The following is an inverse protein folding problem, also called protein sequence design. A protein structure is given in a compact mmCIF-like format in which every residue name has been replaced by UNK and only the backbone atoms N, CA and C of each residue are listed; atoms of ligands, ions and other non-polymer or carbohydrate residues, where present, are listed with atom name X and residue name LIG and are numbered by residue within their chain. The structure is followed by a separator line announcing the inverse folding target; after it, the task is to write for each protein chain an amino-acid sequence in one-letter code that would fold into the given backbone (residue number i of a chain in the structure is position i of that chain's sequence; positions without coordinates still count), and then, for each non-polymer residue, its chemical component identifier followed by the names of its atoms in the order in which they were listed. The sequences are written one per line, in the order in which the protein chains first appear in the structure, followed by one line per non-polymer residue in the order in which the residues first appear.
data_IF_155750275755
#
_entry.id   IF_155750275755
#
_cell.length_a   1.000
_cell.length_b   1.000
_cell.length_c   1.000
_cell.angle_alpha   90.00
_cell.angle_beta   90.00
_cell.angle_gamma   90.00
#
_symmetry.space_group_name_H-M   'P 1'
#
loop_
_entity.id
_entity.type
_entity.pdbx_description
1 polymer ?
#
# COMPACT_ATOMS: atom_id res chain seq x y z
N UNK A 1 0.11 0.58 22.00
CA UNK A 1 0.79 0.68 20.60
C UNK A 1 0.77 -0.07 19.40
N UNK A 2 0.63 0.66 18.72
CA UNK A 2 0.67 0.41 17.13
C UNK A 2 2.05 0.29 16.39
N UNK A 3 2.67 -0.30 16.06
CA UNK A 3 4.37 -0.65 15.67
C UNK A 3 3.64 -0.56 14.22
N UNK A 4 4.43 0.35 13.39
CA UNK A 4 4.57 0.78 12.05
C UNK A 4 5.95 0.50 10.96
N UNK A 5 5.74 -0.25 10.73
CA UNK A 5 7.16 -0.79 9.53
C UNK A 5 7.35 0.12 8.25
N UNK A 6 7.81 0.55 7.77
CA UNK A 6 8.50 1.31 7.01
C UNK A 6 9.49 0.72 5.99
N UNK A 7 9.00 0.50 4.73
CA UNK A 7 9.49 0.32 3.66
C UNK A 7 10.11 1.17 2.41
N UNK A 8 11.25 1.25 2.19
CA UNK A 8 11.89 2.38 1.23
C UNK A 8 12.49 1.62 0.00
N UNK A 9 12.32 2.38 -1.01
CA UNK A 9 13.12 1.38 -2.21
C UNK A 9 13.91 3.15 -2.40
N UNK A 10 15.48 2.49 -2.84
CA UNK A 10 16.34 3.13 -3.37
C UNK A 10 16.96 3.07 -4.33
N UNK A 11 17.32 4.25 -5.29
CA UNK A 11 18.28 4.47 -6.59
C UNK A 11 19.33 5.45 -6.68
N UNK A 12 20.44 5.08 -6.29
CA UNK A 12 21.86 5.82 -6.39
C UNK A 12 21.68 6.26 -4.96
N UNK A 13 20.91 5.67 -4.02
CA UNK A 13 20.84 6.24 -2.74
C UNK A 13 20.01 7.17 -2.46
N UNK A 14 19.34 7.88 -3.40
CA UNK A 14 18.07 8.29 -3.22
C UNK A 14 16.77 7.64 -3.09
N UNK A 15 16.14 7.83 -1.90
CA UNK A 15 14.58 7.08 -1.81
C UNK A 15 13.54 8.01 -2.89
N UNK A 16 12.68 6.57 -3.90
CA UNK A 16 12.54 6.71 -4.93
C UNK A 16 10.67 6.58 -4.87
N UNK A 17 10.38 5.12 -3.48
CA UNK A 17 9.08 5.23 -3.23
C UNK A 17 8.97 4.30 -1.71
N UNK A 18 8.18 4.64 -0.96
CA UNK A 18 7.94 4.22 0.41
C UNK A 18 6.49 3.60 0.59
N UNK A 19 6.36 2.79 1.59
CA UNK A 19 5.20 1.85 1.67
C UNK A 19 5.18 1.54 3.08
N UNK A 20 4.25 1.41 4.12
CA UNK A 20 3.80 1.32 5.57
C UNK A 20 3.30 0.61 6.01
N UNK A 21 3.52 -0.49 6.91
CA UNK A 21 2.48 -1.77 7.42
C UNK A 21 2.34 -0.90 8.72
N UNK A 22 1.20 -0.65 8.70
CA UNK A 22 0.44 -0.19 10.28
C UNK A 22 -0.72 -1.42 10.86
N UNK A 23 -0.27 -2.13 11.40
CA UNK A 23 -1.25 -3.17 12.05
C UNK A 23 -1.45 -4.12 10.61
N UNK A 24 -2.80 -3.90 10.28
CA UNK A 24 -3.26 -4.32 9.27
C UNK A 24 -3.74 -3.30 7.74
N UNK A 25 -3.14 -2.17 8.31
CA UNK A 25 -3.51 -1.25 7.35
C UNK A 25 -2.28 -0.80 6.88
N UNK A 26 -2.37 -0.63 5.60
CA UNK A 26 -1.05 0.17 4.27
C UNK A 26 -1.03 1.66 4.35
N UNK A 27 -0.35 2.24 4.81
CA UNK A 27 -0.05 3.55 4.59
C UNK A 27 1.41 4.37 3.77
N UNK A 28 1.33 5.57 3.65
CA UNK A 28 1.91 6.44 2.89
C UNK A 28 2.98 5.78 2.34
N UNK A 29 2.11 4.89 0.77
CA UNK A 29 2.24 4.50 -0.04
C UNK A 29 2.74 5.64 -1.61
N UNK A 30 4.03 5.82 -1.40
CA UNK A 30 4.54 6.93 -2.61
C UNK A 30 5.59 6.55 -3.62
N UNK A 31 5.39 6.92 -4.63
CA UNK A 31 6.31 6.81 -5.67
C UNK A 31 6.46 7.62 -6.12
N UNK A 32 7.91 8.28 -6.75
CA UNK A 32 8.36 9.44 -7.26
C UNK A 32 7.76 9.29 -9.13
N UNK A 33 7.26 10.55 -9.31
CA UNK A 33 6.54 10.54 -9.99
C UNK A 33 7.58 9.78 -11.70
N UNK A 34 8.69 10.31 -11.71
CA UNK A 34 10.11 9.45 -12.89
C UNK A 34 9.59 7.94 -12.74
N UNK A 35 9.21 7.20 -11.62
CA UNK A 35 9.74 5.90 -10.91
C UNK A 35 8.33 5.44 -11.07
N UNK A 36 7.53 6.59 -11.25
CA UNK A 36 6.10 5.16 -11.74
C UNK A 36 5.87 4.65 -12.90
N UNK A 37 5.06 2.94 -12.98
CA UNK A 37 5.29 2.54 -13.75
C UNK A 37 6.56 2.02 -14.12
N UNK A 38 7.49 1.40 -13.26
CA UNK A 38 9.00 0.87 -13.37
C UNK A 38 9.05 -0.38 -11.97
N UNK A 39 7.91 -0.55 -10.90
CA UNK A 39 7.48 -1.60 -10.57
C UNK A 39 8.51 -1.47 -8.88
N UNK A 40 8.37 -0.10 -9.37
CA UNK A 40 9.33 -0.29 -7.19
C UNK A 40 7.91 0.09 -6.34
N UNK A 41 6.28 0.24 -6.56
CA UNK A 41 5.77 -0.10 -5.84
C UNK A 41 5.01 -1.23 -5.93
N UNK A 42 4.99 -1.99 -6.76
CA UNK A 42 4.53 -3.16 -6.67
C UNK A 42 5.88 -4.34 -5.71
N UNK A 43 7.08 -4.07 -6.37
CA UNK A 43 8.27 -4.92 -5.04
C UNK A 43 7.92 -4.05 -3.44
N UNK A 44 7.54 -3.17 -3.33
CA UNK A 44 7.09 -2.67 -1.82
C UNK A 44 6.20 -3.14 -1.20
N UNK A 45 5.19 -3.57 -2.06
CA UNK A 45 3.63 -4.11 -1.89
C UNK A 45 3.93 -5.26 -1.47
N UNK A 46 4.24 -6.31 -2.25
CA UNK A 46 4.80 -7.62 -1.96
C UNK A 46 5.71 -7.72 -0.89
N UNK A 47 6.68 -6.90 -0.39
CA UNK A 47 7.19 -6.94 0.98
C UNK A 47 6.14 -7.00 1.85
N UNK A 48 5.45 -5.98 2.09
CA UNK A 48 4.48 -5.26 2.71
C UNK A 48 3.60 -6.71 2.79
N UNK A 49 3.23 -7.58 1.44
CA UNK A 49 2.03 -8.67 1.74
C UNK A 49 2.61 -9.74 3.02
N UNK A 50 4.03 -9.94 2.31
CA UNK A 50 4.99 -11.34 2.95
C UNK A 50 5.41 -10.56 4.64
N UNK A 51 5.61 -9.32 5.00
CA UNK A 51 5.34 -8.70 6.41
C UNK A 51 4.05 -9.08 7.15
N UNK A 52 2.97 -9.15 6.08
CA UNK A 52 1.76 -9.04 7.06
C UNK A 52 1.52 -10.56 7.09
N UNK A 53 2.20 -11.21 6.32
CA UNK A 53 1.72 -12.68 6.25
C UNK A 53 2.47 -13.52 7.62
N UNK A 54 3.77 -13.22 7.58
CA UNK A 54 4.75 -13.49 9.05
C UNK A 54 4.14 -13.29 10.10
N UNK A 55 2.95 -12.13 10.06
CA UNK A 55 2.55 -11.66 11.17
C UNK A 55 1.19 -11.94 11.36
N UNK A 56 0.56 -13.06 10.62
CA UNK A 56 -0.64 -13.65 10.59
C UNK A 56 -1.79 -12.80 10.49
N UNK A 57 -1.67 -12.04 10.24
CA UNK A 57 -2.88 -10.99 9.10
C UNK A 57 -3.14 -11.32 8.01
N UNK A 58 -4.40 -11.56 8.37
CA UNK A 58 -5.29 -12.71 7.17
C UNK A 58 -5.90 -11.31 6.03
N UNK A 59 -5.92 -10.15 6.37
CA UNK A 59 -6.36 -9.23 5.22
C UNK A 59 -6.15 -7.82 5.59
N UNK A 60 -5.18 -7.05 4.77
CA UNK A 60 -4.82 -5.88 4.16
C UNK A 60 -5.95 -4.83 3.87
N UNK A 61 -5.87 -3.41 4.54
CA UNK A 61 -6.63 -2.55 4.12
C UNK A 61 -6.19 -1.09 3.73
N UNK A 62 -6.38 -0.74 2.27
CA UNK A 62 -5.43 0.13 2.26
C UNK A 62 -6.62 1.73 1.97
N UNK A 63 -6.28 2.51 1.99
CA UNK A 63 -7.03 3.78 1.63
C UNK A 63 -5.85 4.25 0.89
N UNK A 64 -7.17 4.30 -0.32
CA UNK A 64 -6.58 4.23 -1.78
C UNK A 64 -6.93 6.09 -2.37
N UNK A 65 -6.25 6.49 -3.04
CA UNK A 65 -6.84 7.88 -3.82
C UNK A 65 -7.47 7.57 -4.64
N UNK A 66 -8.42 7.98 -5.99
CA UNK A 66 -8.96 7.87 -7.10
C UNK A 66 -8.40 7.41 -7.59
N UNK A 67 -6.79 8.33 -8.19
CA UNK A 67 -5.59 7.74 -8.84
C UNK A 67 -5.12 6.40 -8.46
N UNK A 68 -5.06 6.03 -7.53
CA UNK A 68 -4.26 5.07 -6.94
C UNK A 68 -5.07 3.50 -7.27
N UNK A 69 -6.43 3.87 -7.48
CA UNK A 69 -7.72 2.55 -7.12
C UNK A 69 -6.84 1.43 -8.33
N UNK A 70 -6.68 2.14 -9.29
CA UNK A 70 -6.13 0.61 -10.60
C UNK A 70 -5.21 -0.12 -10.16
N UNK A 71 -4.11 0.77 -9.60
CA UNK A 71 -3.07 0.38 -9.06
C UNK A 71 -2.78 -0.86 -8.00
N UNK A 72 -4.21 -0.70 -7.21
CA UNK A 72 -4.63 -1.45 -5.80
C UNK A 72 -5.52 -2.53 -6.94
N UNK A 73 -6.21 -2.02 -7.75
CA UNK A 73 -6.80 -3.04 -8.16
C UNK A 73 -6.06 -4.60 -8.93
N UNK A 74 -5.50 -3.82 -9.48
CA UNK A 74 -4.27 -5.09 -10.11
C UNK A 74 -3.05 -5.64 -9.02
N UNK A 75 -3.73 -5.63 -8.05
CA UNK A 75 -2.46 -6.16 -6.94
C UNK A 75 -4.00 -7.07 -6.20
N UNK A 76 -5.03 -7.45 -6.58
CA UNK A 76 -5.98 -7.72 -6.23
C UNK A 76 -6.79 -7.25 -5.14
N UNK A 77 -6.86 -6.05 -4.91
CA UNK A 77 -7.64 -5.39 -3.89
C UNK A 77 -8.99 -4.68 -4.42
N UNK A 78 -9.87 -5.01 -3.57
CA UNK A 78 -11.42 -4.97 -4.06
C UNK A 78 -11.71 -3.52 -3.18
N UNK A 79 -12.27 -3.12 -3.60
CA UNK A 79 -13.02 -1.42 -2.63
C UNK A 79 -14.35 -2.03 -2.35
N UNK A 80 -14.28 -1.75 -0.62
CA UNK A 80 -15.21 -2.06 -0.01
C UNK A 80 -16.27 -0.88 0.46
N UNK A 81 -15.80 0.18 0.25
CA UNK A 81 -16.28 1.45 0.53
C UNK A 81 -15.33 3.01 0.04
N UNK A 82 -16.44 3.76 0.17
CA UNK A 82 -15.58 5.01 -0.22
C UNK A 82 -16.00 5.96 1.06
N UNK A 83 -15.18 6.67 1.45
CA UNK A 83 -14.97 8.07 2.77
C UNK A 83 -14.62 8.86 2.16
N UNK A 84 -15.39 10.35 2.30
CA UNK A 84 -15.36 11.57 2.08
C UNK A 84 -14.14 12.53 3.41
N UNK A 85 -12.98 13.19 3.02
CA UNK A 85 -12.47 13.70 4.47
C UNK A 85 -12.73 14.95 3.67
N UNK A 86 -13.37 15.79 4.47
CA UNK A 86 -13.11 16.91 3.99
C UNK A 86 -13.87 17.15 1.61
N UNK A 87 -12.79 17.58 1.04
CA UNK A 87 -13.21 17.35 -0.16
C UNK A 87 -12.77 16.57 -0.68
N UNK A 88 -11.68 15.73 -0.15
CA UNK A 88 -10.82 14.04 -0.50
C UNK A 88 -11.82 13.28 -0.35
N UNK A 89 -11.99 12.26 -2.03
CA UNK A 89 -12.44 11.44 -1.96
C UNK A 89 -11.19 10.11 -1.42
N UNK A 90 -11.68 9.06 -0.07
CA UNK A 90 -10.64 8.18 0.05
C UNK A 90 -11.83 6.52 -0.17
N UNK A 91 -10.54 6.10 -0.90
CA UNK A 91 -11.73 4.87 -1.62
C UNK A 91 -10.55 3.56 -0.55
N UNK A 92 -11.66 2.96 0.12
CA UNK A 92 -10.95 1.63 0.96
C UNK A 92 -10.96 0.68 0.46
N UNK A 93 -9.94 -0.11 0.22
CA UNK A 93 -9.97 -1.38 -0.75
C UNK A 93 -9.39 -2.06 0.41
N UNK A 94 -9.55 -3.55 -0.12
CA UNK A 94 -9.13 -4.65 1.12
C UNK A 94 -8.79 -5.94 0.06
N UNK A 95 -8.05 -6.85 0.84
CA UNK A 95 -7.16 -7.88 0.10
C UNK A 95 -6.71 -9.09 1.05
N UNK A 96 -7.32 -10.54 0.84
CA UNK A 96 -7.20 -11.35 1.24
C UNK A 96 -6.29 -11.85 0.87
N UNK A 97 -5.37 -12.49 2.00
CA UNK A 97 -3.92 -12.72 2.02
C UNK A 97 -3.95 -14.04 2.69
N UNK A 98 -3.45 -15.26 1.81
CA UNK A 98 -3.33 -16.44 2.09
C UNK A 98 -2.15 -16.99 2.81
N UNK A 99 -2.70 -17.98 3.38
CA UNK A 99 -1.57 -18.37 5.01
C UNK A 99 -0.14 -18.99 4.39
#
# INVERSE_FOLDING_TARGET
MSVRDTYVALDAGVVIATASLDGMTVRSVFVLPEYQGRGAGLALMAQIETLARQRSVSKLSVPSSITAEGFYTRLGYATIREVYEGAEKIIVMTKALAP
#
